data_IF_414144315880
#
_entry.id   IF_414144315880
#
_cell.length_a   1.000
_cell.length_b   1.000
_cell.length_c   1.000
_cell.angle_alpha   90.00
_cell.angle_beta   90.00
_cell.angle_gamma   90.00
#
_symmetry.space_group_name_H-M   'P 1'
#
loop_
_entity.id
_entity.type
_entity.pdbx_description
1 polymer ?
#
# COMPACT_ATOMS: atom_id res chain seq x y z
N UNK A 1 36.52 1.23 -6.25
CA UNK A 1 35.56 2.20 -6.01
C UNK A 1 34.03 1.16 -5.68
N UNK A 2 33.66 1.58 -4.32
CA UNK A 2 32.70 0.57 -3.67
C UNK A 2 31.46 1.67 -3.28
N UNK A 3 30.51 1.62 -4.38
CA UNK A 3 29.17 2.32 -3.91
C UNK A 3 28.01 2.01 -2.85
N UNK A 4 27.99 2.10 -1.80
CA UNK A 4 27.53 2.18 -0.54
C UNK A 4 26.29 1.98 -1.27
N UNK A 5 25.29 2.27 -1.98
CA UNK A 5 24.14 2.38 -1.70
C UNK A 5 23.18 2.55 -0.58
N UNK A 6 22.93 3.46 -0.17
CA UNK A 6 22.42 3.70 1.42
C UNK A 6 20.51 3.75 1.16
N UNK A 7 20.53 2.66 1.09
CA UNK A 7 18.67 2.06 1.49
C UNK A 7 18.49 2.98 2.45
N UNK A 8 17.75 3.86 1.68
CA UNK A 8 17.36 4.90 2.86
C UNK A 8 15.85 3.65 3.98
N UNK A 9 16.18 3.92 5.28
CA UNK A 9 15.34 2.87 5.80
C UNK A 9 13.37 3.16 5.68
N UNK A 10 13.30 4.63 5.30
CA UNK A 10 12.06 4.69 4.36
C UNK A 10 11.21 3.54 3.39
N UNK A 11 13.02 3.72 2.25
CA UNK A 11 12.26 2.50 1.23
C UNK A 11 12.13 1.20 1.53
N UNK A 12 12.70 0.70 2.72
CA UNK A 12 12.74 -0.43 3.18
C UNK A 12 11.24 -1.19 3.75
N UNK A 13 10.78 -0.26 4.39
CA UNK A 13 9.37 -0.10 4.96
C UNK A 13 8.75 -0.04 4.00
N UNK A 14 8.70 0.87 3.01
CA UNK A 14 7.75 1.11 1.89
C UNK A 14 7.24 -0.37 1.11
N UNK A 15 8.54 -1.24 1.42
CA UNK A 15 9.02 -2.15 -0.15
C UNK A 15 8.07 -3.46 1.39
N UNK A 16 8.49 -3.31 2.24
CA UNK A 16 7.93 -4.70 3.57
C UNK A 16 5.87 -4.29 3.62
N UNK A 17 5.67 -3.07 3.16
CA UNK A 17 4.24 -2.73 3.77
C UNK A 17 3.49 -3.69 2.19
N UNK A 18 4.25 -3.28 0.85
CA UNK A 18 4.31 -3.66 -0.47
C UNK A 18 3.61 -5.74 -0.06
N UNK A 19 4.99 -5.92 0.26
CA UNK A 19 4.81 -7.37 -0.18
C UNK A 19 3.60 -7.76 0.98
N UNK A 20 3.48 -7.07 2.14
CA UNK A 20 2.22 -7.58 3.03
C UNK A 20 0.82 -7.14 2.16
N UNK A 21 0.72 -6.46 1.76
CA UNK A 21 -0.70 -5.89 0.83
C UNK A 21 -0.66 -7.39 -0.62
N UNK A 22 0.56 -7.23 -1.11
CA UNK A 22 0.52 -7.99 -2.23
C UNK A 22 -0.42 -9.86 -1.84
N UNK A 23 0.66 -10.39 -0.49
CA UNK A 23 0.40 -11.52 0.53
C UNK A 23 -1.55 -11.36 0.58
N UNK A 24 -1.68 -10.35 0.69
CA UNK A 24 -3.27 -9.76 1.21
C UNK A 24 -4.03 -10.40 0.26
N UNK A 25 -3.69 -9.45 -1.03
CA UNK A 25 -4.65 -9.40 -2.11
C UNK A 25 -4.83 -11.32 -3.01
N UNK A 26 -3.36 -11.35 -2.54
CA UNK A 26 -3.11 -12.81 -3.31
C UNK A 26 -4.02 -14.11 -2.93
N UNK A 27 -3.82 -13.70 -1.35
CA UNK A 27 -4.90 -14.90 -0.40
C UNK A 27 -6.26 -14.50 -0.83
N UNK A 28 -6.44 -13.29 -1.05
CA UNK A 28 -8.26 -12.92 -1.41
C UNK A 28 -8.44 -13.38 -2.52
N UNK A 29 -7.58 -13.51 -3.25
CA UNK A 29 -7.67 -13.85 -4.93
C UNK A 29 -7.79 -15.24 -5.24
N UNK A 30 -7.53 -16.16 -3.76
CA UNK A 30 -7.72 -17.76 -3.56
C UNK A 30 -8.62 -17.84 -3.15
N UNK A 31 -9.82 -17.19 -2.66
CA UNK A 31 -10.78 -17.20 -1.36
C UNK A 31 -11.88 -16.87 -2.14
N UNK A 32 -12.79 -17.61 -2.48
CA UNK A 32 -14.19 -17.07 -3.24
C UNK A 32 -15.12 -16.78 -1.99
N UNK A 33 -14.41 -16.87 -0.83
CA UNK A 33 -15.36 -16.44 0.48
C UNK A 33 -15.04 -15.04 0.65
N UNK A 34 -16.28 -13.87 -0.13
CA UNK A 34 -15.71 -12.34 0.06
C UNK A 34 -16.65 -12.00 1.33
N UNK A 35 -17.31 -12.99 1.96
CA UNK A 35 -18.03 -11.81 3.22
C UNK A 35 -16.61 -12.34 4.59
N UNK A 36 -15.49 -13.49 4.25
CA UNK A 36 -14.72 -13.47 5.05
C UNK A 36 -13.55 -12.05 5.24
N UNK A 37 -14.00 -11.51 4.23
CA UNK A 37 -13.22 -10.57 4.31
C UNK A 37 -13.65 -9.02 4.65
N UNK A 38 -15.11 -9.62 4.99
CA UNK A 38 -16.13 -7.97 5.49
C UNK A 38 -15.50 -7.44 6.37
N UNK A 39 -15.80 -5.86 6.99
CA UNK A 39 -15.35 -5.32 7.95
C UNK A 39 -15.60 -5.75 9.46
N UNK A 40 -16.33 -6.15 9.45
CA UNK A 40 -16.90 -7.07 10.85
C UNK A 40 -15.84 -8.12 11.12
N UNK A 41 -15.40 -9.06 10.25
CA UNK A 41 -14.27 -9.82 10.96
C UNK A 41 -12.98 -9.16 10.55
N UNK A 42 -12.26 -10.03 11.53
CA UNK A 42 -11.10 -9.83 11.64
C UNK A 42 -9.80 -10.00 10.45
N UNK A 43 -9.70 -10.46 9.46
CA UNK A 43 -9.85 -10.37 8.33
C UNK A 43 -10.00 -9.38 7.86
N UNK A 44 -10.78 -8.66 7.57
CA UNK A 44 -11.28 -7.39 6.99
C UNK A 44 -10.68 -6.30 7.63
N UNK A 45 -11.14 -5.93 8.93
CA UNK A 45 -10.27 -5.16 9.69
C UNK A 45 -8.65 -4.79 9.62
N UNK A 46 -8.12 -6.24 9.46
CA UNK A 46 -6.56 -5.99 9.01
C UNK A 46 -6.20 -5.50 7.45
N UNK A 47 -6.80 -6.12 6.70
CA UNK A 47 -7.12 -5.36 5.20
C UNK A 47 -7.59 -3.75 5.31
N UNK A 48 -8.26 -3.16 6.28
CA UNK A 48 -8.70 -1.94 6.18
C UNK A 48 -7.29 -1.20 6.99
N UNK A 49 -6.65 -1.60 8.15
CA UNK A 49 -5.57 -1.47 8.48
C UNK A 49 -4.21 -1.25 7.54
N UNK A 50 -4.10 -2.22 6.79
CA UNK A 50 -3.21 -2.20 5.36
C UNK A 50 -3.34 -0.91 4.27
N UNK A 51 -4.16 -1.02 4.06
CA UNK A 51 -5.31 0.26 3.47
C UNK A 51 -5.22 1.46 3.79
N UNK A 52 -5.34 1.90 4.90
CA UNK A 52 -5.11 2.68 6.03
C UNK A 52 -3.24 3.34 5.83
N UNK A 53 -2.37 2.52 6.14
CA UNK A 53 -0.53 2.51 6.12
C UNK A 53 -0.56 2.43 4.66
N UNK A 54 -0.78 1.83 3.61
CA UNK A 54 -0.63 2.14 2.82
C UNK A 54 -0.99 3.87 1.80
N UNK A 55 -2.18 4.18 2.33
CA UNK A 55 -2.20 5.96 2.31
C UNK A 55 -1.41 7.22 2.71
N UNK A 56 -1.31 6.06 4.36
CA UNK A 56 -0.21 7.34 5.30
C UNK A 56 1.08 7.12 4.26
N UNK A 57 1.56 5.94 4.13
CA UNK A 57 2.64 6.19 3.50
C UNK A 57 2.84 6.62 2.01
N UNK A 58 1.79 6.51 1.09
CA UNK A 58 1.80 7.70 -0.05
C UNK A 58 1.71 9.00 0.08
N UNK A 59 1.15 9.49 1.23
CA UNK A 59 0.60 10.91 2.11
C UNK A 59 2.12 11.50 2.29
N UNK A 60 3.14 10.28 2.96
CA UNK A 60 4.50 10.19 3.34
C UNK A 60 5.51 11.01 1.98
N UNK A 61 4.84 10.53 1.28
CA UNK A 61 5.69 10.46 -0.41
C UNK A 61 5.29 11.58 -1.43
N UNK A 62 4.51 12.49 -0.45
CA UNK A 62 3.79 13.70 -1.09
C UNK A 62 2.24 13.31 -1.94
N UNK A 63 1.36 12.33 -2.40
CA UNK A 63 0.83 11.95 -2.85
C UNK A 63 -0.76 12.11 -1.61
N UNK A 64 -2.06 12.34 -2.37
CA UNK A 64 -3.06 12.78 -1.84
C UNK A 64 -3.45 11.25 -1.37
N UNK A 65 -3.72 11.29 0.25
CA UNK A 65 -3.85 9.84 0.97
C UNK A 65 -5.20 9.62 0.57
N UNK A 66 -6.43 10.84 0.46
CA UNK A 66 -7.48 10.57 0.15
C UNK A 66 -8.42 10.06 1.45
N UNK A 67 -9.57 9.90 1.31
CA UNK A 67 -10.25 9.54 2.48
C UNK A 67 -10.34 8.00 2.66
N UNK A 68 -10.04 7.44 3.82
CA UNK A 68 -9.91 5.87 4.50
C UNK A 68 -11.38 5.26 3.84
N UNK A 69 -11.39 4.00 3.81
CA UNK A 69 -12.58 3.72 4.22
C UNK A 69 -12.35 3.15 5.43
N UNK A 70 -13.73 3.17 6.55
CA UNK A 70 -13.95 2.87 7.82
C UNK A 70 -14.83 1.24 7.33
N UNK A 71 -15.87 0.91 6.95
CA UNK A 71 -15.99 -0.12 7.08
C UNK A 71 -16.80 -0.76 5.98
N UNK A 72 -17.16 -1.54 5.32
CA UNK A 72 -18.08 -2.08 4.32
C UNK A 72 -18.31 -3.24 4.50
N UNK A 73 -18.73 -4.38 3.26
CA UNK A 73 -18.90 -5.49 2.91
C UNK A 73 -17.24 -5.91 1.87
N UNK A 74 -17.34 -7.55 2.29
CA UNK A 74 -15.75 -8.00 1.77
C UNK A 74 -15.09 -7.39 0.23
N UNK A 75 -15.77 -7.31 -0.44
CA UNK A 75 -15.46 -6.90 -2.07
C UNK A 75 -15.23 -5.20 -1.60
N UNK A 76 -15.64 -4.49 -0.93
CA UNK A 76 -15.55 -3.35 -0.92
C UNK A 76 -14.11 -3.11 -0.36
N UNK A 77 -14.21 -3.84 1.22
CA UNK A 77 -12.91 -3.61 1.65
C UNK A 77 -11.74 -4.03 0.69
N UNK A 78 -12.05 -5.23 0.07
CA UNK A 78 -11.10 -5.55 -1.12
C UNK A 78 -10.28 -4.35 -2.16
N UNK A 79 -11.41 -3.71 -2.61
CA UNK A 79 -11.72 -2.97 -3.77
C UNK A 79 -10.65 -1.52 -3.06
N UNK A 80 -10.54 -1.18 -1.67
CA UNK A 80 -10.12 -0.60 -1.02
C UNK A 80 -8.48 -0.41 -0.96
N UNK A 81 -8.57 -1.92 -0.57
CA UNK A 81 -7.05 -2.35 -0.32
C UNK A 81 -5.88 -2.18 -1.92
N UNK A 82 -6.85 -2.47 -2.73
CA UNK A 82 -5.86 -2.82 -4.00
C UNK A 82 -6.17 -1.05 -4.63
N UNK A 83 -7.34 -0.03 -4.44
CA UNK A 83 -6.76 1.15 -4.20
C UNK A 83 -5.80 1.53 -3.56
N UNK A 84 -5.61 1.24 -2.74
CA UNK A 84 -4.74 2.05 -1.51
C UNK A 84 -3.32 1.07 -2.01
N UNK A 85 -3.20 0.45 -2.59
CA UNK A 85 -1.92 -0.52 -2.97
C UNK A 85 -1.55 0.40 -4.12
N UNK A 86 -2.32 0.31 -5.50
CA UNK A 86 -2.06 1.53 -6.28
C UNK A 86 -1.67 2.89 -6.01
N UNK A 87 -2.06 3.58 -5.09
CA UNK A 87 -1.64 4.60 -4.69
C UNK A 87 -0.34 5.07 -4.51
N UNK A 88 0.13 3.83 -3.46
CA UNK A 88 1.21 3.31 -3.51
C UNK A 88 2.29 3.72 -3.37
N UNK A 89 1.87 2.88 -5.01
CA UNK A 89 2.68 2.47 -6.12
C UNK A 89 3.21 3.85 -7.03
N UNK A 90 2.04 4.60 -7.48
CA UNK A 90 1.81 5.66 -7.74
C UNK A 90 3.05 6.77 -7.37
N UNK A 91 2.84 6.76 -5.91
CA UNK A 91 3.64 7.96 -4.70
C UNK A 91 5.29 7.37 -5.02
N UNK A 92 5.20 6.27 -4.61
CA UNK A 92 6.68 5.54 -4.87
C UNK A 92 7.72 6.04 -6.48
N UNK A 93 6.96 5.43 -7.19
CA UNK A 93 7.00 5.84 -8.75
C UNK A 93 7.30 7.44 -8.99
N UNK A 94 6.62 8.48 -8.45
CA UNK A 94 6.50 9.64 -8.23
C UNK A 94 8.14 10.00 -7.88
N UNK A 95 7.78 9.54 -6.38
CA UNK A 95 9.10 9.80 -5.64
C UNK A 95 10.39 9.40 -6.44
N UNK A 96 10.26 8.58 -6.92
CA UNK A 96 11.54 8.37 -7.37
C UNK A 96 12.05 9.27 -8.79
N UNK A 97 11.42 9.42 -9.50
CA UNK A 97 11.56 10.33 -10.50
C UNK A 97 12.29 12.07 -10.69
N UNK A 98 12.07 12.39 -8.90
CA UNK A 98 12.00 13.85 -8.72
C UNK A 98 13.68 13.27 -8.17
N UNK A 99 14.51 12.76 -8.10
CA UNK A 99 16.07 12.99 -7.84
C UNK A 99 17.00 13.19 -8.73
N UNK A 100 17.36 13.30 -9.80
CA UNK A 100 17.73 13.24 -10.66
C UNK A 100 18.23 15.19 -11.03
N UNK A 101 19.08 15.51 -10.39
CA UNK A 101 19.32 16.84 -10.04
C UNK A 101 20.07 17.10 -11.81
N UNK A 102 20.26 17.65 -12.65
CA UNK A 102 20.87 18.32 -13.52
C UNK A 102 22.10 18.92 -13.72
N UNK A 103 23.23 18.06 -14.40
CA UNK A 103 24.34 18.78 -14.43
C UNK A 103 24.99 18.17 -16.14
N UNK A 104 24.83 19.66 -16.78
CA UNK A 104 25.37 19.47 -17.94
C UNK A 104 26.94 19.47 -17.93
#
# INVERSE_FOLDING_TARGET
MTTTSLLSPSASRTDDLRAQIDDALSAAAQDDAVERWSSHTSAGRRLLSLAAQARRAAAALGADGGVPLVAGPGIVVLRELAAAAHLLDEAAAGAGSRQLPEVA
#
